data_IF_822514006367
#
_entry.id   IF_822514006367
#
_cell.length_a   1.000
_cell.length_b   1.000
_cell.length_c   1.000
_cell.angle_alpha   90.00
_cell.angle_beta   90.00
_cell.angle_gamma   90.00
#
_symmetry.space_group_name_H-M   'P 1'
#
loop_
_entity.id
_entity.type
_entity.pdbx_description
1 polymer ?
#
# COMPACT_ATOMS: atom_id res chain seq x y z
N UNK A 1 -1.03 -39.50 4.84
CA UNK A 1 -0.62 -39.51 6.48
C UNK A 1 -0.19 -40.36 7.05
N UNK A 2 0.69 -40.70 8.08
CA UNK A 2 1.12 -42.08 9.11
C UNK A 2 0.93 -41.60 10.41
N UNK A 3 -0.26 -42.03 10.97
CA UNK A 3 -0.57 -41.30 12.45
C UNK A 3 -0.28 -42.56 13.44
N UNK A 4 0.87 -42.69 14.28
CA UNK A 4 0.46 -43.47 15.29
C UNK A 4 -0.38 -42.65 16.37
N UNK A 5 -1.41 -43.58 16.63
CA UNK A 5 -1.93 -43.20 18.24
C UNK A 5 -1.74 -43.67 19.28
N UNK A 6 -1.41 -42.90 20.25
CA UNK A 6 -1.22 -43.71 21.63
C UNK A 6 -1.95 -42.83 22.68
N UNK A 7 -3.27 -44.17 22.32
CA UNK A 7 -4.80 -44.10 22.87
C UNK A 7 -5.03 -43.33 24.89
N UNK A 8 -3.79 -44.21 25.35
CA UNK A 8 -3.51 -43.88 26.69
C UNK A 8 -2.88 -42.52 27.25
N UNK A 9 -2.15 -42.36 26.56
CA UNK A 9 -2.11 -40.51 26.74
C UNK A 9 -2.28 -39.42 25.74
N UNK A 10 -3.30 -39.86 24.84
CA UNK A 10 -3.78 -39.30 24.26
C UNK A 10 -3.11 -38.48 23.14
N UNK A 11 -2.05 -39.29 22.96
CA UNK A 11 -0.86 -38.83 21.88
C UNK A 11 -0.98 -39.24 20.65
N UNK A 12 -0.97 -38.65 19.65
CA UNK A 12 -0.56 -38.65 18.20
C UNK A 12 0.58 -38.51 17.77
N UNK A 13 1.36 -39.12 17.08
CA UNK A 13 2.22 -39.38 16.51
C UNK A 13 2.66 -39.14 15.16
N UNK A 14 3.02 -38.40 14.66
CA UNK A 14 3.34 -37.96 13.09
C UNK A 14 4.88 -37.83 12.59
N UNK A 15 4.89 -39.43 11.32
CA UNK A 15 6.07 -39.86 11.23
C UNK A 15 6.34 -39.66 9.27
N UNK A 16 6.72 -39.20 8.88
CA UNK A 16 7.36 -39.05 7.54
C UNK A 16 5.97 -38.83 6.71
N UNK A 17 5.40 -37.75 7.54
CA UNK A 17 3.98 -37.23 6.76
C UNK A 17 4.43 -35.80 5.70
N UNK A 18 3.63 -36.26 4.67
CA UNK A 18 3.60 -34.79 3.82
C UNK A 18 2.48 -34.23 3.64
N UNK A 19 2.25 -33.18 3.63
CA UNK A 19 1.35 -31.83 3.35
C UNK A 19 1.90 -31.30 2.02
N UNK A 20 0.45 -31.06 1.33
CA UNK A 20 0.82 -29.78 0.59
C UNK A 20 0.08 -28.69 0.58
N UNK A 21 0.54 -27.81 0.88
CA UNK A 21 -0.21 -26.24 0.69
C UNK A 21 -0.18 -25.66 -1.03
N UNK A 22 -0.98 -25.58 -1.56
CA UNK A 22 -0.94 -25.43 -3.51
C UNK A 22 0.03 -25.77 -3.83
N UNK A 23 1.43 -25.57 -4.37
CA UNK A 23 2.55 -26.23 -5.12
C UNK A 23 3.20 -27.00 -3.98
N UNK A 24 3.60 -26.39 -2.76
CA UNK A 24 4.43 -27.03 -1.69
C UNK A 24 4.33 -28.10 -1.30
N UNK A 25 5.47 -28.82 -1.22
CA UNK A 25 5.06 -30.22 -0.64
C UNK A 25 6.24 -29.95 0.73
N UNK A 26 5.35 -30.56 2.10
CA UNK A 26 5.49 -30.07 3.28
C UNK A 26 5.97 -31.39 3.94
N UNK A 27 7.06 -31.59 4.67
CA UNK A 27 7.46 -32.57 5.25
C UNK A 27 7.32 -32.19 6.98
N UNK A 28 6.12 -33.32 7.43
CA UNK A 28 5.10 -32.81 8.70
C UNK A 28 6.05 -34.04 9.68
N UNK A 29 6.87 -34.05 10.58
CA UNK A 29 7.27 -34.43 11.95
C UNK A 29 6.97 -34.18 13.07
N UNK A 30 6.84 -35.08 14.19
CA UNK A 30 6.35 -34.74 15.75
C UNK A 30 5.35 -35.27 16.18
N UNK A 31 4.82 -34.75 17.28
CA UNK A 31 3.69 -35.22 18.07
C UNK A 31 2.94 -34.28 18.54
N UNK A 32 1.52 -34.43 18.64
CA UNK A 32 0.93 -33.33 19.55
C UNK A 32 -0.02 -34.51 20.44
N UNK A 33 0.28 -34.09 21.71
CA UNK A 33 -0.85 -34.77 23.06
C UNK A 33 -1.95 -33.60 23.46
N UNK A 34 -3.25 -34.28 23.30
CA UNK A 34 -4.16 -33.69 24.10
C UNK A 34 -4.72 -34.00 25.08
N UNK A 35 -4.90 -32.97 26.01
CA UNK A 35 -4.65 -32.98 28.13
C UNK A 35 -5.99 -32.97 27.86
N UNK A 36 -6.44 -33.67 29.36
CA UNK A 36 -7.81 -33.65 30.00
C UNK A 36 -8.56 -31.80 30.14
N UNK A 37 -7.69 -31.14 30.21
CA UNK A 37 -7.76 -29.31 30.67
C UNK A 37 -8.14 -28.74 29.01
N UNK A 38 -8.10 -29.32 28.04
CA UNK A 38 -7.98 -28.90 26.40
C UNK A 38 -7.14 -28.33 26.03
N UNK A 39 -5.92 -28.22 26.97
CA UNK A 39 -4.53 -27.72 26.24
C UNK A 39 -3.86 -28.80 25.23
N UNK A 40 -2.78 -28.46 24.76
CA UNK A 40 -2.22 -29.35 23.62
C UNK A 40 -0.65 -29.02 23.92
N UNK A 41 0.04 -30.25 24.37
CA UNK A 41 1.77 -30.65 24.45
C UNK A 41 2.06 -30.71 23.39
N UNK A 42 2.91 -30.05 22.08
CA UNK A 42 3.32 -30.21 20.75
C UNK A 42 5.02 -30.80 20.64
N UNK A 43 5.54 -31.37 19.77
CA UNK A 43 6.87 -31.14 19.46
C UNK A 43 6.57 -31.16 17.62
N UNK A 44 6.56 -30.25 16.95
CA UNK A 44 6.05 -30.44 15.28
C UNK A 44 7.20 -29.87 14.72
N UNK A 45 7.86 -30.37 13.57
CA UNK A 45 8.81 -29.74 12.66
C UNK A 45 8.05 -30.00 11.33
N UNK A 46 8.52 -28.91 10.52
CA UNK A 46 8.02 -28.67 9.28
C UNK A 46 9.46 -28.08 8.23
N UNK A 47 9.95 -29.13 7.08
CA UNK A 47 10.21 -28.30 6.38
C UNK A 47 10.02 -28.98 4.85
N UNK A 48 10.72 -28.25 4.05
CA UNK A 48 10.68 -28.39 2.94
C UNK A 48 11.76 -29.56 2.34
N UNK A 49 11.42 -30.56 1.10
CA UNK A 49 12.31 -30.51 0.86
C UNK A 49 13.36 -30.04 -0.20
N UNK A 50 13.96 -29.84 -1.02
CA UNK A 50 14.27 -28.85 -2.18
C UNK A 50 13.51 -28.77 -2.58
N UNK A 51 12.98 -27.19 -3.01
CA UNK A 51 11.78 -26.60 -3.26
C UNK A 51 11.93 -25.65 -4.11
N UNK A 52 11.58 -25.73 -5.76
CA UNK A 52 12.16 -24.51 -6.82
C UNK A 52 10.97 -23.76 -6.21
N UNK A 53 11.82 -22.32 -6.07
CA UNK A 53 11.16 -20.78 -5.74
C UNK A 53 9.79 -20.43 -6.46
N UNK A 54 9.33 -21.02 -7.88
CA UNK A 54 8.25 -21.30 -7.80
C UNK A 54 6.84 -21.67 -7.20
N UNK A 55 7.44 -22.47 -6.30
CA UNK A 55 6.01 -23.38 -5.39
C UNK A 55 5.60 -22.00 -4.03
N UNK A 56 6.79 -20.91 -3.83
CA UNK A 56 6.33 -20.07 -3.10
C UNK A 56 5.48 -19.41 -3.25
N UNK A 57 6.02 -18.89 -5.10
CA UNK A 57 4.69 -17.69 -4.94
C UNK A 57 3.68 -18.30 -5.83
N UNK A 58 3.48 -19.86 -5.15
CA UNK A 58 2.09 -20.16 -5.33
C UNK A 58 1.14 -19.94 -3.69
N UNK A 59 1.33 -19.22 -2.91
CA UNK A 59 1.43 -18.82 -1.48
C UNK A 59 0.35 -17.11 -2.04
N UNK A 60 1.14 -16.64 -2.97
CA UNK A 60 0.79 -15.30 -3.67
C UNK A 60 -0.86 -15.47 -4.54
N UNK A 61 -1.57 -15.19 -3.75
CA UNK A 61 -3.30 -15.42 -4.69
C UNK A 61 -3.49 -14.82 -6.08
N UNK A 62 -2.94 -13.80 -5.72
CA UNK A 62 -2.75 -13.16 -7.52
C UNK A 62 -1.85 -13.52 -8.72
N UNK A 63 -0.47 -14.05 -8.25
CA UNK A 63 0.00 -15.31 -8.66
C UNK A 63 -0.10 -16.30 -9.20
N UNK A 64 -1.14 -17.13 -8.29
CA UNK A 64 -1.70 -18.11 -8.48
C UNK A 64 -2.50 -18.42 -9.60
N UNK A 65 -3.20 -17.21 -9.03
CA UNK A 65 -4.64 -17.91 -9.97
C UNK A 65 -4.78 -16.89 -11.48
N UNK A 66 -3.36 -16.65 -11.86
CA UNK A 66 -3.50 -15.64 -12.89
C UNK A 66 -2.46 -16.08 -14.21
N UNK A 67 -2.44 -17.64 -14.77
CA UNK A 67 -1.69 -18.13 -15.46
C UNK A 67 -0.16 -18.68 -14.63
N UNK A 68 -0.06 -18.99 -13.14
CA UNK A 68 0.87 -19.47 -12.76
C UNK A 68 1.62 -20.54 -13.70
N UNK A 69 1.31 -21.31 -14.40
CA UNK A 69 2.47 -22.65 -15.62
C UNK A 69 2.86 -21.46 -16.03
N UNK A 70 2.90 -20.44 -16.75
CA UNK A 70 3.91 -19.88 -17.46
C UNK A 70 5.00 -19.32 -16.80
N UNK A 71 4.88 -19.31 -15.20
CA UNK A 71 6.14 -18.79 -14.86
C UNK A 71 7.54 -19.32 -14.47
N UNK A 72 8.62 -18.64 -15.09
CA UNK A 72 9.57 -19.60 -14.68
C UNK A 72 10.68 -18.92 -13.71
N UNK A 73 10.96 -19.78 -13.03
CA UNK A 73 12.20 -19.70 -11.89
C UNK A 73 13.70 -20.72 -12.10
N UNK A 74 14.37 -19.67 -11.04
CA UNK A 74 15.23 -20.83 -10.93
C UNK A 74 15.56 -19.93 -9.75
N UNK A 75 16.86 -20.44 -8.64
CA UNK A 75 16.70 -20.60 -7.55
C UNK A 75 16.63 -21.65 -6.67
N UNK A 76 17.10 -21.63 -4.93
CA UNK A 76 17.55 -22.51 -4.44
C UNK A 76 16.14 -21.66 -3.51
N UNK A 77 15.47 -22.67 -2.58
CA UNK A 77 14.70 -22.05 -1.36
C UNK A 77 14.60 -23.01 -0.32
N UNK A 78 14.49 -22.28 1.07
CA UNK A 78 14.48 -23.47 2.34
C UNK A 78 13.12 -22.89 2.78
N UNK A 79 12.43 -23.52 3.26
CA UNK A 79 11.02 -23.23 4.23
C UNK A 79 11.65 -24.36 5.37
N UNK A 80 11.56 -23.83 6.61
CA UNK A 80 11.32 -24.37 7.84
C UNK A 80 10.37 -23.81 8.73
N UNK A 81 9.62 -24.45 9.50
CA UNK A 81 9.16 -24.08 10.90
C UNK A 81 9.00 -25.34 12.25
N UNK A 82 8.80 -24.77 12.90
CA UNK A 82 8.65 -25.44 14.38
C UNK A 82 7.51 -25.51 15.10
N UNK A 83 6.70 -26.11 15.86
CA UNK A 83 6.00 -25.20 17.22
C UNK A 83 6.72 -26.74 18.30
N UNK A 84 6.38 -26.07 19.57
CA UNK A 84 7.14 -26.88 20.24
C UNK A 84 7.00 -26.36 21.90
N UNK A 85 6.04 -26.76 22.95
CA UNK A 85 5.64 -26.98 23.93
C UNK A 85 3.88 -26.79 24.12
N UNK A 86 3.70 -26.27 25.17
CA UNK A 86 2.25 -26.31 25.57
C UNK A 86 1.42 -25.10 25.15
N UNK A 87 0.68 -25.81 24.75
CA UNK A 87 -0.35 -24.32 23.98
C UNK A 87 -1.94 -24.35 24.72
N UNK A 88 -2.44 -23.45 25.38
CA UNK A 88 -3.42 -23.56 26.58
C UNK A 88 -3.89 -22.03 26.04
N UNK A 89 -5.09 -21.59 25.91
CA UNK A 89 -6.13 -20.46 26.32
C UNK A 89 -4.91 -19.69 25.20
N UNK A 90 -4.60 -18.70 25.89
CA UNK A 90 -4.10 -17.54 25.29
C UNK A 90 -2.45 -17.72 24.99
N UNK A 91 -1.63 -18.53 25.62
CA UNK A 91 -0.55 -19.14 25.61
C UNK A 91 0.01 -20.07 24.53
N UNK A 92 0.84 -19.54 23.76
CA UNK A 92 1.39 -20.17 22.77
C UNK A 92 2.44 -21.10 23.19
N UNK A 93 2.50 -22.05 22.29
CA UNK A 93 3.90 -23.05 22.00
C UNK A 93 5.50 -22.23 21.73
N UNK A 94 5.92 -22.14 21.91
CA UNK A 94 7.05 -21.57 21.17
C UNK A 94 6.97 -22.29 19.67
N UNK A 95 7.36 -20.91 18.95
CA UNK A 95 7.51 -21.42 17.22
C UNK A 95 8.20 -20.60 16.80
N UNK A 96 8.60 -21.08 15.33
CA UNK A 96 9.09 -20.57 14.16
C UNK A 96 9.25 -20.80 13.11
N UNK A 97 8.83 -19.71 11.77
CA UNK A 97 9.16 -20.39 10.77
C UNK A 97 10.17 -19.59 10.22
N UNK A 98 11.16 -19.87 8.91
CA UNK A 98 12.20 -19.22 8.65
C UNK A 98 12.17 -19.77 7.48
N UNK A 99 12.31 -18.50 6.37
CA UNK A 99 12.36 -18.92 4.75
C UNK A 99 13.44 -18.34 4.16
N UNK A 100 14.19 -18.87 3.37
CA UNK A 100 15.75 -18.44 2.78
C UNK A 100 15.10 -18.54 1.24
N UNK A 101 15.68 -17.49 0.03
CA UNK A 101 15.65 -17.75 -1.03
C UNK A 101 17.15 -17.05 -1.83
N UNK A 102 17.81 -17.86 -2.44
CA UNK A 102 18.94 -17.41 -3.00
C UNK A 102 19.30 -17.41 -4.36
N UNK A 103 19.56 -16.53 -5.20
CA UNK A 103 20.22 -16.39 -6.15
C UNK A 103 19.00 -16.66 -7.27
N UNK A 104 17.85 -16.32 -6.81
CA UNK A 104 16.50 -16.78 -7.66
C UNK A 104 16.34 -15.64 -8.70
N UNK A 105 15.94 -15.89 -9.93
CA UNK A 105 15.14 -15.81 -10.81
C UNK A 105 13.75 -15.40 -11.17
N UNK A 106 13.26 -14.89 -11.78
CA UNK A 106 11.47 -15.05 -12.14
C UNK A 106 11.28 -14.42 -13.30
N UNK A 107 10.91 -15.31 -14.59
CA UNK A 107 10.57 -14.48 -16.24
C UNK A 107 9.08 -15.77 -15.98
N UNK A 108 8.48 -14.85 -16.98
CA UNK A 108 7.48 -15.14 -17.66
C UNK A 108 7.44 -14.81 -19.01
N UNK A 109 6.97 -16.54 -19.14
CA UNK A 109 7.01 -16.97 -20.57
C UNK A 109 6.53 -16.01 -21.11
N UNK A 110 7.36 -15.16 -22.71
CA UNK A 110 6.85 -14.89 -23.51
C UNK A 110 6.98 -13.16 -23.09
N UNK A 111 7.80 -12.86 -21.67
CA UNK A 111 7.97 -11.17 -21.36
C UNK A 111 9.29 -11.52 -21.60
N UNK A 112 9.98 -10.01 -22.31
CA UNK A 112 11.28 -9.37 -22.25
C UNK A 112 12.45 -9.38 -21.52
N UNK A 113 11.76 -9.77 -20.15
CA UNK A 113 12.32 -8.76 -18.87
C UNK A 113 12.61 -10.07 -17.91
N UNK A 114 13.20 -10.40 -17.29
CA UNK A 114 13.12 -11.08 -15.80
C UNK A 114 13.39 -10.31 -14.02
N UNK A 115 13.10 -10.68 -13.50
CA UNK A 115 13.81 -10.22 -11.95
C UNK A 115 14.94 -11.22 -11.56
N UNK A 116 16.00 -10.36 -11.12
CA UNK A 116 17.18 -11.17 -11.25
C UNK A 116 17.99 -10.91 -9.80
N UNK A 117 18.65 -12.18 -9.13
CA UNK A 117 19.29 -11.78 -8.08
C UNK A 117 18.73 -11.55 -6.98
N UNK A 118 17.52 -12.62 -6.80
CA UNK A 118 16.30 -12.37 -5.81
C UNK A 118 17.00 -13.01 -4.48
N UNK A 119 16.46 -12.55 -3.17
CA UNK A 119 17.78 -12.97 -2.10
C UNK A 119 16.43 -12.44 -1.29
N UNK A 120 15.88 -13.71 -0.61
CA UNK A 120 15.04 -13.18 0.56
C UNK A 120 15.59 -13.86 1.92
N UNK A 121 15.66 -13.19 3.18
CA UNK A 121 16.04 -13.54 4.13
C UNK A 121 15.06 -13.39 5.41
N UNK A 122 13.68 -14.13 5.67
CA UNK A 122 12.91 -13.99 6.34
C UNK A 122 12.52 -14.78 7.77
N UNK A 123 12.00 -14.67 8.38
CA UNK A 123 11.44 -15.40 9.79
C UNK A 123 10.51 -14.50 10.65
N UNK A 124 9.91 -15.35 11.05
CA UNK A 124 8.68 -15.66 12.08
C UNK A 124 9.13 -16.69 13.28
N UNK A 125 9.12 -15.62 14.93
CA UNK A 125 9.47 -16.51 15.68
C UNK A 125 8.87 -15.69 17.15
N UNK A 126 8.51 -16.91 18.09
CA UNK A 126 8.06 -16.77 19.23
C UNK A 126 8.55 -17.23 20.66
N UNK A 127 9.17 -17.05 21.43
CA UNK A 127 9.43 -17.91 22.37
C UNK A 127 8.76 -18.72 23.43
N UNK A 128 7.37 -18.61 23.21
CA UNK A 128 6.69 -19.33 23.97
C UNK A 128 5.37 -17.98 24.60
N UNK A 129 4.19 -18.57 25.27
CA UNK A 129 3.88 -17.57 25.91
C UNK A 129 2.92 -16.47 25.21
N UNK A 130 2.34 -15.28 25.47
CA UNK A 130 1.80 -14.46 24.32
C UNK A 130 2.15 -14.19 22.89
N UNK A 131 1.44 -14.24 22.39
CA UNK A 131 1.81 -13.82 21.16
C UNK A 131 2.15 -12.26 20.44
N UNK A 132 2.02 -11.53 21.55
CA UNK A 132 2.81 -10.17 21.49
C UNK A 132 4.81 -10.49 21.90
N UNK A 133 5.01 -11.46 22.07
CA UNK A 133 6.33 -11.64 21.98
C UNK A 133 6.93 -12.29 20.75
N UNK A 134 6.11 -12.45 19.70
CA UNK A 134 6.09 -13.05 18.29
C UNK A 134 7.58 -11.49 17.57
N UNK A 135 8.33 -12.17 17.23
CA UNK A 135 9.26 -11.47 16.18
C UNK A 135 8.92 -11.54 14.78
N UNK A 136 9.14 -11.02 14.09
CA UNK A 136 9.52 -10.60 12.31
C UNK A 136 10.51 -10.07 12.07
N UNK A 137 10.99 -10.82 11.04
CA UNK A 137 12.55 -10.39 10.43
C UNK A 137 12.43 -10.78 9.09
N UNK A 138 12.22 -9.81 8.53
CA UNK A 138 12.78 -9.69 7.18
C UNK A 138 14.48 -8.61 6.63
N UNK A 139 15.34 -9.64 7.38
CA UNK A 139 16.73 -9.66 7.48
C UNK A 139 17.40 -9.35 5.97
N UNK A 140 16.79 -9.95 5.27
CA UNK A 140 17.38 -9.51 3.59
C UNK A 140 15.81 -9.87 3.08
N UNK A 141 16.18 -8.81 2.30
CA UNK A 141 15.23 -8.59 0.75
C UNK A 141 16.18 -8.16 -0.12
N UNK A 142 16.38 -8.59 -1.48
CA UNK A 142 17.12 -8.18 -2.36
C UNK A 142 16.78 -8.52 -3.99
N UNK A 143 16.92 -7.84 -4.82
CA UNK A 143 16.62 -7.77 -5.86
C UNK A 143 16.90 -7.21 -7.38
N UNK A 144 16.94 -7.67 -8.43
CA UNK A 144 17.57 -6.59 -9.55
C UNK A 144 16.24 -6.62 -10.36
N UNK A 145 15.60 -5.28 -10.89
CA UNK A 145 14.70 -5.26 -12.16
C UNK A 145 15.18 -4.31 -13.19
N UNK A 146 15.47 -5.36 -14.23
CA UNK A 146 16.02 -4.82 -15.51
C UNK A 146 17.53 -3.97 -15.22
N UNK A 147 18.18 -4.69 -14.48
CA UNK A 147 19.44 -4.03 -14.26
C UNK A 147 19.47 -3.31 -13.15
N UNK A 148 18.48 -2.76 -12.24
CA UNK A 148 18.21 -1.82 -11.15
C UNK A 148 18.15 -2.49 -9.94
N UNK A 149 18.89 -2.57 -9.01
CA UNK A 149 19.10 -3.36 -8.00
C UNK A 149 18.05 -2.66 -6.96
N UNK A 150 16.82 -3.32 -5.83
CA UNK A 150 16.84 -2.85 -5.08
C UNK A 150 16.73 -3.99 -3.92
N UNK A 151 16.86 -3.37 -2.33
CA UNK A 151 16.34 -3.96 -1.22
C UNK A 151 15.90 -3.25 -0.29
N UNK A 152 15.08 -4.03 0.58
CA UNK A 152 14.38 -4.02 1.65
C UNK A 152 14.60 -4.31 3.16
N UNK A 153 14.60 -4.19 4.56
CA UNK A 153 14.61 -5.13 5.15
C UNK A 153 13.39 -4.60 6.74
N UNK A 154 13.06 -5.50 7.22
CA UNK A 154 11.87 -5.13 8.08
C UNK A 154 11.93 -6.05 9.46
N UNK A 155 12.14 -5.25 10.54
CA UNK A 155 12.16 -5.91 11.78
C UNK A 155 10.94 -5.12 12.43
N UNK A 156 10.38 -6.53 13.13
CA UNK A 156 9.06 -5.93 13.81
C UNK A 156 8.97 -6.44 15.19
N UNK A 157 8.84 -6.07 16.75
CA UNK A 157 8.68 -6.73 17.41
C UNK A 157 6.96 -5.83 18.29
N UNK A 158 6.69 -7.05 19.18
CA UNK A 158 5.84 -7.01 20.05
C UNK A 158 4.10 -6.23 19.01
N UNK A 159 3.89 -6.84 18.51
CA UNK A 159 2.72 -6.59 17.29
C UNK A 159 1.80 -6.21 18.02
N UNK A 160 1.46 -6.68 18.93
CA UNK A 160 -0.27 -6.90 19.45
C UNK A 160 -0.40 -5.64 21.12
N UNK A 161 0.84 -5.40 21.59
CA UNK A 161 0.83 -4.13 22.62
C UNK A 161 0.96 -3.07 22.27
N UNK A 162 1.87 -3.01 21.40
CA UNK A 162 3.00 -1.62 20.97
C UNK A 162 4.20 -1.59 20.21
N UNK A 163 3.73 -1.70 18.64
CA UNK A 163 4.67 -2.44 17.65
C UNK A 163 5.50 -1.63 17.67
N UNK A 164 6.56 -2.28 17.82
CA UNK A 164 8.34 -1.95 17.32
C UNK A 164 8.61 -2.28 16.04
N UNK A 165 9.11 -1.53 15.34
CA UNK A 165 9.22 -1.70 14.07
C UNK A 165 11.16 -0.80 13.54
N UNK A 166 11.90 -1.42 12.51
CA UNK A 166 12.13 -1.10 12.27
C UNK A 166 12.27 -1.15 10.59
N UNK A 167 12.17 0.04 9.56
CA UNK A 167 12.44 -1.07 8.29
C UNK A 167 13.55 0.26 7.34
N UNK A 168 13.91 -0.31 6.38
CA UNK A 168 14.30 0.11 5.36
C UNK A 168 14.09 0.04 3.93
N UNK A 169 13.93 0.82 2.74
CA UNK A 169 14.15 0.51 1.94
C UNK A 169 15.35 1.36 0.62
N UNK A 170 15.52 1.00 -0.01
CA UNK A 170 16.93 1.75 -0.53
C UNK A 170 16.80 1.16 -2.16
N UNK A 171 17.09 1.97 -3.58
CA UNK A 171 16.80 1.81 -4.88
C UNK A 171 16.06 2.28 -5.71
N UNK A 172 16.22 1.80 -7.14
CA UNK A 172 14.89 2.09 -7.74
C UNK A 172 14.22 1.13 -8.90
N UNK A 173 13.10 1.59 -9.04
CA UNK A 173 12.27 0.36 -9.47
C UNK A 173 11.56 1.23 -10.78
N UNK A 174 11.96 0.69 -11.92
CA UNK A 174 11.35 0.94 -13.40
C UNK A 174 10.27 0.52 -13.60
N UNK A 175 9.01 1.14 -13.71
CA UNK A 175 7.80 0.56 -13.59
C UNK A 175 6.98 0.32 -14.89
N UNK A 176 7.60 0.92 -15.86
CA UNK A 176 7.42 0.57 -17.22
C UNK A 176 8.27 -0.83 -17.48
N UNK A 177 8.98 -1.67 -16.31
CA UNK A 177 9.32 -2.55 -16.82
C UNK A 177 8.89 -3.80 -16.14
N UNK A 178 7.41 -3.54 -15.17
CA UNK A 178 6.79 -4.02 -14.82
C UNK A 178 5.81 -5.25 -15.77
N UNK A 179 5.17 -4.63 -16.75
CA UNK A 179 4.72 -5.41 -17.79
C UNK A 179 6.09 -6.51 -18.76
N UNK A 180 7.01 -6.09 -19.07
CA UNK A 180 7.75 -7.09 -19.41
C UNK A 180 8.16 -8.22 -18.03
N UNK A 181 7.86 -7.71 -17.10
CA UNK A 181 7.82 -9.33 -16.31
C UNK A 181 6.95 -10.34 -16.44
N UNK A 182 5.30 -9.59 -15.38
CA UNK A 182 4.38 -10.06 -15.56
C UNK A 182 3.53 -9.10 -16.59
N UNK A 183 2.29 -9.70 -16.60
CA UNK A 183 1.30 -9.64 -17.72
C UNK A 183 0.54 -8.75 -16.43
N UNK A 184 0.22 -7.40 -16.79
CA UNK A 184 -0.80 -6.31 -16.01
C UNK A 184 -1.97 -6.25 -17.02
N UNK A 185 -2.21 -7.33 -17.50
CA UNK A 185 -3.34 -7.34 -18.96
C UNK A 185 -3.48 -6.02 -19.72
N UNK A 186 -4.38 -6.06 -20.64
CA UNK A 186 -4.69 -4.87 -22.06
C UNK A 186 -4.84 -3.67 -21.22
N UNK A 187 -5.51 -3.32 -20.14
CA UNK A 187 -6.32 -2.19 -19.56
C UNK A 187 -5.57 -1.17 -18.88
N UNK A 188 -4.04 -1.50 -18.58
CA UNK A 188 -3.56 -0.83 -17.52
C UNK A 188 -2.09 -0.78 -18.35
N UNK A 189 -1.88 0.34 -18.59
CA UNK A 189 -0.26 0.76 -19.35
C UNK A 189 0.07 1.67 -17.75
N UNK A 190 1.06 1.51 -17.96
CA UNK A 190 1.97 2.12 -16.33
C UNK A 190 4.00 2.09 -17.00
N UNK A 191 3.73 3.34 -16.29
CA UNK A 191 5.59 4.02 -17.12
C UNK A 191 6.33 4.61 -16.12
N UNK A 192 7.52 4.99 -15.91
CA UNK A 192 8.49 5.69 -14.72
C UNK A 192 9.39 4.78 -13.91
N UNK A 193 9.48 5.87 -13.01
CA UNK A 193 11.14 5.32 -12.38
C UNK A 193 10.91 5.59 -10.82
N UNK A 194 10.29 4.92 -10.03
CA UNK A 194 10.45 5.31 -8.36
C UNK A 194 11.89 4.91 -7.78
N UNK A 195 12.59 5.97 -7.13
CA UNK A 195 13.37 5.61 -6.32
C UNK A 195 13.68 6.05 -4.78
N UNK A 196 13.71 5.30 -4.19
CA UNK A 196 13.35 5.32 -2.60
C UNK A 196 15.18 5.15 -1.89
N UNK A 197 15.00 6.05 -0.72
CA UNK A 197 16.31 5.61 0.37
C UNK A 197 15.46 6.13 1.39
N UNK A 198 14.65 4.97 2.20
CA UNK A 198 14.26 5.15 3.36
C UNK A 198 14.39 4.99 4.30
N UNK A 199 14.26 5.34 5.74
CA UNK A 199 14.69 4.22 6.66
C UNK A 199 13.68 4.89 8.08
N UNK A 200 13.17 4.01 8.72
CA UNK A 200 12.29 4.23 9.77
C UNK A 200 12.69 3.28 11.09
N UNK A 201 12.55 3.82 12.02
CA UNK A 201 12.49 3.19 13.45
C UNK A 201 11.80 3.79 14.35
N UNK A 202 11.28 2.70 15.33
CA UNK A 202 10.34 3.21 16.73
C UNK A 202 9.50 2.47 16.88
N UNK A 203 8.27 2.96 17.62
CA UNK A 203 7.38 2.49 18.40
C UNK A 203 5.88 3.05 18.05
N UNK A 204 5.09 2.15 17.79
CA UNK A 204 3.63 2.99 17.15
C UNK A 204 2.73 3.54 18.24
N UNK A 205 3.11 3.62 19.53
CA UNK A 205 2.50 4.30 20.38
C UNK A 205 3.49 5.75 20.67
N UNK A 206 4.58 5.86 20.35
CA UNK A 206 5.40 6.90 19.81
C UNK A 206 5.47 7.85 18.82
N UNK A 207 4.75 7.05 17.67
CA UNK A 207 3.69 7.86 16.29
C UNK A 207 2.28 8.23 16.98
N UNK A 208 1.53 7.65 17.68
CA UNK A 208 0.40 8.05 18.42
C UNK A 208 0.17 9.50 19.66
N UNK A 209 1.51 9.63 20.10
CA UNK A 209 1.93 10.44 20.92
C UNK A 209 2.48 11.15 20.87
N UNK A 210 2.82 11.70 19.35
CA UNK A 210 3.62 12.48 18.95
C UNK A 210 4.84 12.73 18.97
N UNK A 211 5.39 11.85 19.62
CA UNK A 211 7.34 11.74 20.49
C UNK A 211 7.78 11.19 19.30
N UNK A 212 7.88 12.69 18.21
CA UNK A 212 8.64 12.20 17.15
C UNK A 212 10.13 12.25 17.31
N UNK A 213 10.59 12.44 18.93
CA UNK A 213 12.14 12.07 18.97
C UNK A 213 12.71 11.32 19.49
N UNK A 214 11.34 9.93 19.44
CA UNK A 214 11.89 8.74 19.88
C UNK A 214 11.95 7.63 18.32
N UNK A 215 11.53 8.52 17.55
CA UNK A 215 11.36 7.74 16.18
C UNK A 215 12.58 8.33 15.37
N UNK A 216 13.36 7.51 14.46
CA UNK A 216 13.83 7.68 13.30
C UNK A 216 13.33 7.51 12.03
N UNK A 217 13.30 8.68 11.47
CA UNK A 217 12.48 8.29 9.95
C UNK A 217 13.69 9.26 9.17
N UNK A 218 14.04 8.87 8.35
CA UNK A 218 14.59 9.56 7.35
C UNK A 218 14.98 9.11 5.89
N UNK A 219 14.94 10.10 4.93
CA UNK A 219 15.03 9.85 3.36
C UNK A 219 14.57 10.53 2.41
N UNK A 220 14.40 9.76 1.31
CA UNK A 220 13.96 10.56 -0.36
C UNK A 220 13.31 9.82 -0.74
N UNK A 221 12.21 9.98 -1.25
CA UNK A 221 10.91 9.50 -2.88
C UNK A 221 11.10 10.28 -3.47
N UNK A 222 11.53 9.56 -4.73
CA UNK A 222 11.26 10.43 -6.32
C UNK A 222 10.52 9.72 -7.08
N UNK A 223 9.34 9.77 -7.77
CA UNK A 223 8.63 9.78 -8.76
C UNK A 223 9.64 10.59 -9.92
N UNK A 224 9.47 10.07 -11.23
CA UNK A 224 10.05 10.57 -12.77
C UNK A 224 9.30 10.11 -13.35
N UNK A 225 9.08 10.96 -14.56
CA UNK A 225 8.26 10.49 -15.66
C UNK A 225 7.23 8.79 -15.52
N UNK A 226 6.15 9.43 -14.87
CA UNK A 226 5.14 7.79 -14.72
C UNK A 226 3.99 8.16 -15.42
N UNK A 227 3.75 7.10 -15.97
CA UNK A 227 2.30 7.17 -16.81
C UNK A 227 1.55 6.44 -16.23
N UNK A 228 0.41 6.54 -16.09
CA UNK A 228 -0.47 4.89 -15.11
C UNK A 228 -1.47 5.82 -16.45
N UNK A 229 -2.36 5.04 -17.12
CA UNK A 229 -3.82 4.52 -17.66
C UNK A 229 -4.46 3.29 -16.94
N UNK A 230 -6.02 3.75 -16.67
CA UNK A 230 -6.37 2.31 -16.43
C UNK A 230 -7.77 3.02 -17.04
N UNK A 231 -8.55 1.84 -17.94
CA UNK A 231 -9.84 1.95 -18.06
C UNK A 231 -11.00 2.48 -17.63
N UNK A 232 -11.58 3.54 -18.02
CA UNK A 232 -12.49 4.19 -17.27
C UNK A 232 -11.95 5.02 -15.94
N UNK A 233 -10.55 5.83 -15.93
CA UNK A 233 -10.14 6.57 -15.06
C UNK A 233 -8.80 7.54 -16.20
N UNK A 234 -9.82 8.90 -16.00
CA UNK A 234 -8.45 9.77 -16.53
C UNK A 234 -7.09 9.33 -16.22
N UNK A 235 -6.38 9.30 -17.24
CA UNK A 235 -4.83 8.96 -17.41
C UNK A 235 -4.10 10.25 -16.87
N UNK A 236 -2.70 9.57 -15.59
CA UNK A 236 -2.13 10.22 -14.76
C UNK A 236 -0.90 10.20 -14.97
N UNK A 237 -0.46 11.40 -15.36
CA UNK A 237 1.05 11.17 -15.63
C UNK A 237 1.68 12.65 -14.91
N UNK A 238 2.85 11.55 -13.78
CA UNK A 238 3.41 12.20 -12.83
C UNK A 238 4.86 12.81 -13.56
N UNK A 239 5.30 14.24 -13.85
CA UNK A 239 6.81 14.68 -14.82
C UNK A 239 7.81 14.31 -13.32
N UNK A 240 6.99 14.77 -12.47
CA UNK A 240 8.13 14.84 -11.66
C UNK A 240 7.30 15.01 -9.66
N UNK A 241 7.75 14.17 -8.98
CA UNK A 241 7.38 14.28 -7.69
C UNK A 241 8.60 13.90 -6.63
N UNK A 242 8.95 14.81 -6.11
CA UNK A 242 10.39 14.41 -4.75
C UNK A 242 9.70 15.04 -3.82
N UNK A 243 10.15 14.20 -2.85
CA UNK A 243 9.67 14.56 -1.35
C UNK A 243 10.82 13.48 -0.43
N UNK A 244 11.29 14.50 1.12
CA UNK A 244 12.55 13.82 2.16
C UNK A 244 11.15 14.06 3.32
N UNK A 245 11.49 12.98 3.74
CA UNK A 245 11.23 12.43 5.15
C UNK A 245 11.90 12.42 6.36
N UNK A 246 11.32 12.72 7.27
CA UNK A 246 11.50 13.13 9.07
C UNK A 246 10.72 11.97 9.35
N UNK A 247 10.88 11.83 10.92
CA UNK A 247 9.94 11.29 11.76
C UNK A 247 8.52 12.00 12.00
N UNK A 248 9.07 13.41 11.94
CA UNK A 248 7.79 14.12 12.27
C UNK A 248 7.17 14.54 10.54
N UNK A 249 7.67 14.75 9.68
CA UNK A 249 6.81 15.06 8.12
C UNK A 249 7.68 14.50 7.19
N UNK A 250 6.89 14.44 6.07
CA UNK A 250 7.33 14.33 4.69
C UNK A 250 7.18 15.69 4.09
N UNK A 251 8.28 16.42 3.62
CA UNK A 251 8.61 17.69 2.92
C UNK A 251 8.46 17.21 1.21
N UNK A 252 7.12 17.57 0.72
CA UNK A 252 7.02 17.59 -0.23
C UNK A 252 7.49 18.94 -1.41
N UNK A 253 8.54 18.41 -2.35
CA UNK A 253 9.66 19.68 -2.41
C UNK A 253 9.02 20.15 -4.17
N UNK A 254 8.70 19.45 -4.44
CA UNK A 254 7.91 19.34 -5.84
C UNK A 254 6.99 18.16 -6.44
N UNK A 255 5.96 18.07 -6.92
CA UNK A 255 4.93 17.61 -7.64
C UNK A 255 4.46 18.68 -8.67
N UNK A 256 4.87 17.52 -9.85
CA UNK A 256 4.28 17.68 -11.29
C UNK A 256 3.63 16.71 -11.70
N UNK A 257 2.14 16.99 -11.58
CA UNK A 257 1.32 15.86 -12.18
C UNK A 257 -0.18 16.15 -12.80
N UNK A 258 0.24 15.41 -14.04
CA UNK A 258 -1.34 15.92 -14.90
C UNK A 258 -2.45 15.03 -15.04
N UNK A 259 -3.81 15.20 -14.73
CA UNK A 259 -4.64 14.18 -14.30
C UNK A 259 -5.60 14.73 -15.44
N UNK A 260 -5.81 13.71 -16.38
CA UNK A 260 -6.31 14.00 -17.81
C UNK A 260 -5.81 15.26 -18.54
N UNK A 261 -6.85 16.22 -18.38
CA UNK A 261 -6.31 17.60 -19.12
C UNK A 261 -6.18 18.74 -17.63
N UNK A 262 -6.07 18.53 -16.43
CA UNK A 262 -5.19 19.22 -15.43
C UNK A 262 -4.18 18.77 -15.55
N UNK A 263 -3.57 19.94 -15.26
CA UNK A 263 -1.98 20.40 -14.56
C UNK A 263 -2.16 21.14 -13.07
N UNK A 264 -1.47 19.53 -12.34
CA UNK A 264 -1.47 20.28 -11.00
C UNK A 264 0.12 20.29 -10.71
N UNK A 265 0.79 21.33 -9.95
CA UNK A 265 1.89 21.44 -9.32
C UNK A 265 1.44 22.02 -7.75
N UNK A 266 2.21 21.43 -6.71
CA UNK A 266 2.39 21.83 -5.74
C UNK A 266 3.58 20.83 -4.85
N UNK A 267 3.89 21.87 -3.99
CA UNK A 267 4.90 21.97 -2.78
C UNK A 267 4.11 22.02 -1.54
N UNK A 268 5.03 21.20 -0.14
CA UNK A 268 4.68 21.89 1.39
C UNK A 268 4.94 20.74 1.98
N UNK A 269 3.96 20.46 3.08
CA UNK A 269 4.51 19.46 4.03
C UNK A 269 3.09 18.80 4.48
N UNK A 270 3.41 17.29 4.73
CA UNK A 270 2.54 16.57 5.48
C UNK A 270 3.10 15.93 6.51
N UNK A 271 2.27 15.83 7.44
CA UNK A 271 2.16 15.75 8.92
C UNK A 271 1.79 14.09 9.42
N UNK A 272 1.65 13.03 10.47
CA UNK A 272 0.99 12.17 10.44
C UNK A 272 0.69 11.18 9.58
N UNK A 273 1.90 11.11 8.47
CA UNK A 273 2.05 10.73 7.24
C UNK A 273 2.26 9.00 8.18
N UNK A 274 3.33 8.73 8.58
CA UNK A 274 3.08 7.22 9.14
C UNK A 274 2.12 6.58 9.94
N UNK A 275 1.31 7.42 10.97
CA UNK A 275 0.22 6.90 11.21
C UNK A 275 -1.40 6.83 10.39
N UNK A 276 -1.25 7.60 9.09
CA UNK A 276 -1.93 7.65 8.27
C UNK A 276 -1.52 6.29 7.23
N UNK A 277 -0.33 5.83 7.10
CA UNK A 277 0.04 4.61 6.02
C UNK A 277 -0.24 3.57 7.18
N UNK A 278 0.36 3.31 8.40
CA UNK A 278 -0.09 2.67 9.11
C UNK A 278 -1.30 1.84 9.81
N UNK A 279 -1.97 2.78 9.61
CA UNK A 279 -3.45 2.53 10.53
C UNK A 279 -4.68 3.44 10.05
N UNK A 280 -4.63 3.78 9.05
CA UNK A 280 -5.27 4.77 8.28
C UNK A 280 -6.05 5.94 8.79
N UNK A 281 -5.05 6.29 9.86
CA UNK A 281 -5.36 7.99 11.08
C UNK A 281 -5.58 8.73 9.61
N UNK A 282 -5.98 10.19 10.22
CA UNK A 282 -5.75 11.42 9.57
C UNK A 282 -4.01 11.94 8.94
N UNK A 283 -4.15 12.16 8.11
CA UNK A 283 -2.95 12.78 7.66
C UNK A 283 -3.24 14.59 7.58
N UNK A 284 -2.18 15.03 8.01
CA UNK A 284 -2.25 16.39 7.87
C UNK A 284 -1.23 17.08 6.99
N UNK A 285 -2.12 18.06 6.73
CA UNK A 285 -0.65 19.20 6.30
C UNK A 285 -1.01 20.76 5.53
N UNK A 286 0.16 20.96 4.75
CA UNK A 286 -0.20 22.34 4.31
C UNK A 286 0.82 22.43 2.60
N UNK A 287 -0.33 22.67 1.78
CA UNK A 287 0.05 22.67 0.66
C UNK A 287 0.13 24.02 -0.39
N UNK A 288 0.94 24.34 -0.92
CA UNK A 288 0.97 25.14 -2.11
C UNK A 288 0.37 24.61 -3.50
N UNK A 289 -0.93 24.85 -3.91
CA UNK A 289 -1.55 24.31 -5.45
C UNK A 289 -1.16 25.25 -6.55
N UNK A 290 -0.99 24.88 -7.47
CA UNK A 290 -0.92 26.09 -8.37
C UNK A 290 -1.50 25.28 -9.97
N UNK A 291 -1.92 25.48 -10.57
CA UNK A 291 -2.90 25.32 -11.88
C UNK A 291 -3.02 26.32 -13.30
N UNK A 292 -2.77 25.46 -14.89
CA UNK A 292 -3.04 26.03 -15.13
C UNK A 292 -4.13 26.50 -16.14
N UNK A 293 -4.85 24.76 -15.42
CA UNK A 293 -6.17 24.09 -16.21
C UNK A 293 -6.62 22.93 -15.34
N UNK A 294 -7.53 23.33 -14.53
CA UNK A 294 -8.16 22.40 -13.51
C UNK A 294 -9.67 22.12 -14.27
N UNK A 295 -9.88 20.32 -14.67
CA UNK A 295 -11.28 20.22 -15.46
C UNK A 295 -11.75 19.60 -14.35
N UNK A 296 -12.63 20.00 -13.42
CA UNK A 296 -13.33 19.41 -11.78
C UNK A 296 -14.36 18.52 -12.97
N UNK A 297 -14.81 18.68 -14.39
CA UNK A 297 -15.43 17.36 -15.20
C UNK A 297 -15.12 16.40 -14.94
N UNK A 298 -13.94 16.19 -15.69
CA UNK A 298 -12.91 15.25 -15.91
C UNK A 298 -12.75 14.40 -15.04
N UNK A 299 -12.62 15.35 -13.90
CA UNK A 299 -11.95 14.39 -12.47
C UNK A 299 -12.76 13.63 -11.66
N UNK A 300 -13.95 14.82 -11.83
CA UNK A 300 -15.40 14.50 -11.63
C UNK A 300 -15.86 12.89 -12.00
N UNK A 301 -15.76 12.04 -13.19
CA UNK A 301 -15.43 11.09 -13.97
C UNK A 301 -17.08 11.80 -14.67
N UNK A 302 -17.21 12.01 -16.15
CA UNK A 302 -18.54 11.82 -16.63
C UNK A 302 -18.66 10.63 -16.80
N UNK A 303 -19.84 10.30 -15.81
CA UNK A 303 -20.49 8.87 -16.15
C UNK A 303 -21.48 9.17 -17.91
N UNK A 304 -20.88 9.09 -18.89
CA UNK A 304 -21.08 8.81 -20.00
C UNK A 304 -21.51 7.54 -20.34
N UNK A 305 -22.49 6.68 -19.66
CA UNK A 305 -22.81 5.85 -20.27
C UNK A 305 -22.70 5.84 -22.04
N UNK A 306 -22.54 4.96 -22.64
CA UNK A 306 -22.46 4.79 -24.06
C UNK A 306 -23.64 3.76 -23.70
N UNK A 307 -24.71 4.06 -24.10
CA UNK A 307 -26.06 3.06 -23.98
C UNK A 307 -27.27 3.76 -24.40
N UNK A 308 -27.86 3.98 -25.35
CA UNK A 308 -29.32 4.12 -26.19
C UNK A 308 -30.23 5.30 -25.40
N UNK A 309 -30.50 6.29 -26.44
CA UNK A 309 -31.81 7.37 -26.26
C UNK A 309 -32.87 6.31 -25.82
N UNK A 310 -33.00 7.11 -24.42
CA UNK A 310 -34.41 7.19 -24.11
C UNK A 310 -34.63 8.37 -23.88
N UNK A 311 -35.73 9.43 -24.63
CA UNK A 311 -36.07 10.77 -24.58
C UNK A 311 -36.98 10.97 -23.01
N UNK A 312 -36.05 12.34 -22.15
CA UNK A 312 -37.11 12.85 -21.27
C UNK A 312 -36.48 12.15 -19.72
N UNK A 313 -35.95 13.35 -18.90
CA UNK A 313 -36.30 14.20 -17.79
C UNK A 313 -35.08 14.89 -17.38
N UNK A 314 -35.15 16.26 -17.69
CA UNK A 314 -34.44 17.18 -17.15
C UNK A 314 -33.76 17.30 -15.40
N UNK A 315 -32.96 16.28 -15.33
CA UNK A 315 -32.38 15.85 -14.02
C UNK A 315 -30.88 16.26 -14.61
N UNK A 316 -30.15 17.05 -14.58
CA UNK A 316 -28.24 16.98 -14.33
C UNK A 316 -28.04 16.37 -12.92
N UNK A 317 -28.08 14.68 -12.98
CA UNK A 317 -27.43 14.52 -11.38
C UNK A 317 -25.77 14.47 -11.58
N UNK A 318 -25.62 15.69 -10.59
CA UNK A 318 -24.66 16.03 -10.37
C UNK A 318 -23.65 14.69 -9.63
N UNK A 319 -22.60 14.84 -10.44
CA UNK A 319 -21.79 13.25 -9.80
C UNK A 319 -21.25 13.91 -8.69
N UNK A 320 -21.43 13.17 -7.30
CA UNK A 320 -20.76 13.53 -6.02
C UNK A 320 -19.58 13.03 -6.19
N UNK A 321 -18.56 14.34 -5.49
CA UNK A 321 -17.25 13.98 -5.20
C UNK A 321 -18.07 14.20 -3.39
N UNK A 322 -16.98 12.61 -3.14
CA UNK A 322 -16.80 12.17 -1.77
C UNK A 322 -15.61 13.25 -1.24
N UNK A 323 -15.57 13.46 -0.08
CA UNK A 323 -14.43 14.16 0.71
C UNK A 323 -13.85 13.02 1.36
N UNK A 324 -13.05 12.37 1.66
CA UNK A 324 -12.12 11.82 2.56
C UNK A 324 -11.96 12.85 3.97
N UNK A 325 -12.61 11.70 5.00
CA UNK A 325 -12.91 12.04 6.30
C UNK A 325 -11.13 11.95 6.79
N UNK A 326 -10.22 11.17 6.83
CA UNK A 326 -8.99 11.19 7.24
C UNK A 326 -8.14 11.89 6.01
N UNK A 327 -8.45 12.88 6.02
CA UNK A 327 -7.44 14.22 5.56
C UNK A 327 -8.05 15.81 6.33
N UNK A 328 -6.83 16.06 6.73
CA UNK A 328 -6.73 17.65 7.18
C UNK A 328 -5.64 18.42 6.99
N UNK A 329 -5.83 19.11 5.94
CA UNK A 329 -4.99 20.12 4.64
C UNK A 329 -5.49 21.28 4.52
N UNK A 330 -4.51 22.36 4.65
CA UNK A 330 -4.52 23.76 4.07
C UNK A 330 -3.96 23.96 2.91
N UNK A 331 -4.72 24.02 1.99
CA UNK A 331 -4.27 23.94 0.64
C UNK A 331 -4.46 25.81 0.13
N UNK A 332 -3.15 26.42 -0.02
CA UNK A 332 -3.02 27.73 -0.88
C UNK A 332 -3.72 27.62 -2.15
N UNK A 333 -4.36 28.10 -2.90
CA UNK A 333 -4.74 27.88 -4.04
C UNK A 333 -4.07 28.85 -4.91
N UNK A 334 -3.85 28.82 -6.42
CA UNK A 334 -3.33 29.34 -7.76
C UNK A 334 -3.85 28.71 -9.03
N UNK A 335 -4.95 29.09 -9.46
CA UNK A 335 -5.73 28.30 -10.31
C UNK A 335 -5.73 29.43 -11.66
N UNK A 336 -5.33 29.39 -12.64
CA UNK A 336 -5.24 30.43 -13.58
C UNK A 336 -6.74 29.93 -14.27
N UNK A 337 -7.38 28.96 -14.40
CA UNK A 337 -8.93 28.38 -14.92
C UNK A 337 -8.95 26.99 -14.41
N UNK A 338 -10.43 27.31 -14.21
CA UNK A 338 -11.19 26.29 -13.58
C UNK A 338 -12.54 25.54 -14.35
N UNK A 339 -12.70 24.52 -15.03
CA UNK A 339 -13.83 23.93 -15.78
C UNK A 339 -14.82 23.10 -14.84
N UNK A 340 -15.78 24.14 -14.48
CA UNK A 340 -16.63 23.04 -13.68
C UNK A 340 -18.18 23.42 -14.66
N UNK A 341 -18.59 22.15 -14.75
CA UNK A 341 -19.66 21.91 -15.43
C UNK A 341 -20.08 23.24 -16.85
N UNK A 342 -20.73 24.05 -16.82
CA UNK A 342 -20.15 24.82 -18.22
C UNK A 342 -19.88 25.89 -17.59
N UNK A 343 -19.62 26.39 -16.54
CA UNK A 343 -18.54 27.53 -16.02
C UNK A 343 -17.16 27.07 -16.11
N UNK A 344 -16.98 28.80 -16.71
CA UNK A 344 -15.29 28.90 -16.33
C UNK A 344 -14.84 29.62 -14.89
N UNK A 345 -14.32 29.65 -14.52
CA UNK A 345 -14.04 29.87 -13.42
C UNK A 345 -12.19 30.62 -13.78
N UNK A 346 -12.02 32.02 -13.68
CA UNK A 346 -10.64 32.30 -13.76
C UNK A 346 -9.85 33.18 -12.84
N UNK A 347 -8.79 32.97 -12.72
CA UNK A 347 -7.77 33.80 -11.63
C UNK A 347 -8.09 33.39 -10.30
N UNK A 348 -8.40 31.63 -10.04
CA UNK A 348 -9.04 31.55 -8.57
C UNK A 348 -7.90 31.81 -7.79
N UNK A 349 -7.73 31.96 -7.15
CA UNK A 349 -6.82 32.32 -5.74
C UNK A 349 -7.57 32.24 -4.24
N UNK A 350 -7.07 31.48 -3.23
CA UNK A 350 -7.33 32.00 -2.10
C UNK A 350 -6.84 30.43 -1.23
N UNK A 351 -7.71 30.06 -0.19
CA UNK A 351 -7.40 28.80 0.92
C UNK A 351 -8.29 28.00 0.92
N UNK A 352 -8.18 26.77 0.48
CA UNK A 352 -9.34 25.41 0.78
C UNK A 352 -8.57 25.19 1.99
N UNK A 353 -9.53 24.30 3.01
CA UNK A 353 -9.69 23.71 4.03
C UNK A 353 -10.59 22.27 3.83
N UNK A 354 -9.17 21.61 3.55
CA UNK A 354 -9.84 19.70 3.65
C UNK A 354 -9.73 19.07 4.95
N UNK A 355 -10.90 18.94 5.56
CA UNK A 355 -11.25 18.42 6.69
C UNK A 355 -12.65 17.51 6.68
N UNK A 356 -12.76 16.92 7.78
CA UNK A 356 -13.62 16.24 8.64
C UNK A 356 -14.78 15.87 7.29
N UNK A 357 -14.62 15.66 6.08
CA UNK A 357 -15.76 15.27 4.97
C UNK A 357 -16.02 16.65 4.22
N UNK A 358 -15.17 17.11 4.43
CA UNK A 358 -15.81 18.87 4.21
C UNK A 358 -14.53 19.82 3.40
N UNK A 359 -14.46 20.27 2.37
CA UNK A 359 -13.60 21.50 1.76
C UNK A 359 -14.78 22.63 2.45
N UNK A 360 -13.89 23.52 2.81
CA UNK A 360 -13.66 24.95 3.29
C UNK A 360 -13.14 25.78 2.48
N UNK A 361 -13.71 26.90 1.89
CA UNK A 361 -12.98 28.22 1.02
C UNK A 361 -13.24 28.93 1.97
N UNK A 362 -12.09 29.78 1.55
CA UNK A 362 -12.38 31.06 2.81
C UNK A 362 -10.76 31.92 2.44
N UNK A 363 -11.33 33.59 2.09
CA UNK A 363 -12.14 33.63 0.59
C UNK A 363 -11.46 32.96 -0.26
N UNK A 364 -12.44 32.72 -1.15
CA UNK A 364 -11.60 32.27 -2.31
C UNK A 364 -11.75 33.98 -3.21
N UNK A 365 -10.96 34.58 -3.86
CA UNK A 365 -11.16 35.54 -5.42
C UNK A 365 -11.51 34.93 -6.67
N UNK A 366 -12.11 34.97 -7.46
CA UNK A 366 -12.27 34.42 -8.96
C UNK A 366 -12.63 35.53 -9.86
N UNK A 367 -12.32 35.11 -11.19
CA UNK A 367 -13.19 36.26 -12.01
C UNK A 367 -14.44 34.73 -12.87
N UNK A 368 -15.53 35.57 -12.93
CA UNK A 368 -16.62 34.61 -13.59
C UNK A 368 -17.63 35.69 -14.11
N UNK A 369 -18.26 35.45 -15.29
CA UNK A 369 -19.28 35.90 -15.54
C UNK A 369 -19.36 37.35 -16.56
N UNK A 370 -17.96 37.38 -16.42
CA UNK A 370 -17.37 38.32 -16.64
C UNK A 370 -16.90 39.85 -15.52
N UNK A 371 -17.37 39.29 -14.25
CA UNK A 371 -16.67 40.01 -13.25
C UNK A 371 -15.74 39.04 -12.00
N UNK A 372 -15.23 40.51 -11.16
CA UNK A 372 -14.32 39.42 -10.14
C UNK A 372 -15.33 39.26 -9.32
N UNK A 373 -15.27 38.42 -8.34
CA UNK A 373 -16.36 37.83 -7.69
C UNK A 373 -15.02 37.28 -6.02
N UNK A 374 -15.36 37.36 -4.62
CA UNK A 374 -14.90 36.88 -3.84
C UNK A 374 -15.86 36.26 -2.90
N UNK A 375 -15.43 35.11 -2.95
CA UNK A 375 -16.50 33.46 -2.20
C UNK A 375 -15.97 33.18 -0.87
N UNK A 376 -16.85 33.01 0.04
CA UNK A 376 -16.49 32.00 1.02
C UNK A 376 -17.84 30.76 1.39
N UNK A 377 -17.38 29.82 1.48
CA UNK A 377 -18.16 28.05 0.66
C UNK A 377 -17.90 27.14 1.89
N UNK A 378 -18.84 26.24 1.90
CA UNK A 378 -18.53 24.73 2.17
C UNK A 378 -19.44 24.08 1.42
N UNK A 379 -18.24 22.50 0.49
CA UNK A 379 -18.94 21.91 0.42
C UNK A 379 -18.50 20.54 1.26
N UNK A 380 -19.85 19.99 1.60
CA UNK A 380 -19.25 18.59 2.45
C UNK A 380 -20.26 17.29 2.17
N UNK A 381 -19.78 16.40 2.23
CA UNK A 381 -20.05 14.80 2.20
C UNK A 381 -20.10 14.22 3.64
N UNK A 382 -20.16 15.05 4.91
CA UNK A 382 -19.64 14.48 6.31
C UNK A 382 -20.74 13.40 6.90
N UNK A 383 -22.24 14.17 6.55
CA UNK A 383 -23.05 13.61 6.35
C UNK A 383 -23.97 12.72 5.86
N UNK A 384 -24.06 12.80 4.53
CA UNK A 384 -24.00 12.34 3.25
C UNK A 384 -23.53 12.13 1.95
N UNK A 385 -22.96 11.29 1.57
CA UNK A 385 -22.44 11.49 0.25
C UNK A 385 -23.31 11.36 -1.14
N UNK A 386 -24.88 10.78 -0.77
CA UNK A 386 -25.74 11.06 -2.05
C UNK A 386 -26.68 12.82 -1.77
N UNK A 387 -26.26 12.94 -0.38
CA UNK A 387 -27.17 14.24 -0.30
C UNK A 387 -25.95 15.75 0.44
N UNK A 388 -24.97 15.99 -0.38
CA UNK A 388 -23.42 17.20 -0.03
C UNK A 388 -24.47 18.39 0.41
N UNK A 389 -24.07 18.88 1.48
CA UNK A 389 -24.37 20.28 2.21
C UNK A 389 -23.97 21.14 0.98
N UNK A 390 -24.06 22.16 0.56
CA UNK A 390 -23.50 23.32 -0.20
C UNK A 390 -23.90 24.40 0.66
N UNK A 391 -22.48 25.01 0.78
CA UNK A 391 -22.65 26.98 0.62
C UNK A 391 -22.21 27.59 0.98
N UNK A 392 -22.63 28.60 -0.03
CA UNK A 392 -21.92 30.06 -0.14
C UNK A 392 -21.89 31.05 -0.30
N UNK A 393 -21.61 31.70 0.05
CA UNK A 393 -21.70 33.41 0.40
C UNK A 393 -20.59 34.36 -0.35
N UNK A 394 -21.43 35.01 -1.87
CA UNK A 394 -20.88 35.55 -2.42
C UNK A 394 -20.63 37.26 -2.71
N UNK A 395 -19.71 37.94 -2.70
CA UNK A 395 -19.71 39.46 -2.88
C UNK A 395 -19.35 39.58 -4.30
#
# INVERSE_FOLDING_TARGET
LTVSADLKNNKFILKENTLSLNAIVLNLDGWVALLDDGAMDMDLKINTSEINFKEILSLIPAIYQNNFDKLRTTGNMSLTAFAKGRMAGENMPQFGLTLGVKDATLNYEGMPASVDGINIGASVSNPGGSLDKTIIDLSEFRLSMAGNPFKAALYASTPISDLNFKATADGTVHLGKIKDIYPLGDSITLSGIVTADLQFAGRMSDIEKENYQNIRGEGTLTVADMDLTMKGLPAVAVKKAQASVSAKAMSLSQLDVKVGKSDIQAHGSLSNYLAYVLKNETIKGSLTVTSSLLDLNELMGDSETSGEETVEADTTTLSVIEVPKNIDMTLSADFKKILFQKMELDNVTGKLIVADGAVRMTPLSLNAFGGAMVTNGIYSTAESVVRPMVNFDLD
#
